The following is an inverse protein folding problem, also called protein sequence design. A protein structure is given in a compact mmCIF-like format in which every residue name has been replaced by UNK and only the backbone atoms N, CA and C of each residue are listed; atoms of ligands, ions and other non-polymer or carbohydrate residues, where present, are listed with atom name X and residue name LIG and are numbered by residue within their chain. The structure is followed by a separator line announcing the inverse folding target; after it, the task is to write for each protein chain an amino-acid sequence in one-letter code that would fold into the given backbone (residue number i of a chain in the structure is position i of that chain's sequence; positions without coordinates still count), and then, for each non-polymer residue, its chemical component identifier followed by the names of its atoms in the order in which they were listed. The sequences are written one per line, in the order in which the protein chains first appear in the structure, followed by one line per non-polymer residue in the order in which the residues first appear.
data_IF_424448088950
#
_entry.id   IF_424448088950
#
_cell.length_a   1.000
_cell.length_b   1.000
_cell.length_c   1.000
_cell.angle_alpha   90.00
_cell.angle_beta   90.00
_cell.angle_gamma   90.00
#
_symmetry.space_group_name_H-M   'P 1'
#
loop_
_entity.id
_entity.type
_entity.pdbx_description
1 polymer ?
#
# COMPACT_ATOMS: atom_id res chain seq x y z
N UNK A 1 -41.24 6.83 -35.20
CA UNK A 1 -40.10 5.08 -35.01
C UNK A 1 -38.32 5.90 -34.80
N UNK A 2 -38.11 5.88 -35.70
CA UNK A 2 -36.77 6.34 -36.05
C UNK A 2 -35.92 6.68 -35.02
N UNK A 3 -36.59 8.04 -34.21
CA UNK A 3 -35.74 9.25 -33.63
C UNK A 3 -36.19 8.20 -32.10
N UNK A 4 -36.79 7.78 -31.42
CA UNK A 4 -36.64 7.14 -30.04
C UNK A 4 -35.68 6.10 -30.29
N UNK A 5 -35.37 4.92 -30.85
CA UNK A 5 -33.95 4.41 -31.05
C UNK A 5 -33.18 4.67 -30.71
N UNK A 6 -32.74 6.03 -31.46
CA UNK A 6 -31.31 6.90 -31.60
C UNK A 6 -31.30 7.84 -30.05
N UNK A 7 -32.20 7.92 -29.30
CA UNK A 7 -31.95 8.67 -28.01
C UNK A 7 -31.77 7.55 -27.31
N UNK A 8 -32.32 6.32 -27.38
CA UNK A 8 -32.28 5.38 -26.48
C UNK A 8 -30.65 4.75 -26.28
N UNK A 9 -30.38 4.50 -27.59
CA UNK A 9 -29.32 4.42 -27.57
C UNK A 9 -28.39 4.86 -26.86
N UNK A 10 -28.20 6.61 -27.52
CA UNK A 10 -27.19 7.30 -26.47
C UNK A 10 -27.14 7.55 -24.92
N UNK A 11 -28.20 7.59 -24.64
CA UNK A 11 -28.93 7.11 -23.03
C UNK A 11 -27.86 5.86 -22.74
N UNK A 12 -27.85 4.91 -23.19
CA UNK A 12 -27.48 3.64 -22.83
C UNK A 12 -25.97 3.52 -22.93
N UNK A 13 -25.42 4.38 -23.67
CA UNK A 13 -23.41 4.50 -24.23
C UNK A 13 -22.88 5.56 -23.24
N UNK A 14 -24.16 6.39 -22.72
CA UNK A 14 -23.72 7.40 -21.17
C UNK A 14 -23.40 6.88 -20.07
N UNK A 15 -24.52 6.15 -19.90
CA UNK A 15 -24.59 4.94 -18.72
C UNK A 15 -23.90 4.11 -18.24
N UNK A 16 -23.59 3.40 -19.55
CA UNK A 16 -22.24 2.50 -19.74
C UNK A 16 -20.32 3.02 -19.59
N UNK A 17 -20.09 3.95 -20.05
CA UNK A 17 -19.15 5.19 -19.82
C UNK A 17 -18.91 5.44 -18.32
N UNK A 18 -19.98 5.73 -17.66
CA UNK A 18 -19.61 6.83 -16.41
C UNK A 18 -19.62 5.40 -15.18
N UNK A 19 -19.90 4.22 -14.93
CA UNK A 19 -19.52 2.85 -14.70
C UNK A 19 -17.91 2.46 -15.18
N UNK A 20 -17.78 2.48 -16.32
CA UNK A 20 -16.42 1.92 -16.16
C UNK A 20 -15.34 2.90 -16.03
N UNK A 21 -15.56 4.47 -16.23
CA UNK A 21 -15.19 5.27 -15.68
C UNK A 21 -14.94 5.57 -14.28
N UNK A 22 -15.92 4.94 -13.70
CA UNK A 22 -15.87 5.24 -11.65
C UNK A 22 -15.29 3.73 -11.34
N UNK A 23 -15.01 2.50 -11.86
CA UNK A 23 -14.94 1.39 -11.52
C UNK A 23 -12.98 1.79 -11.70
N UNK A 24 -12.52 2.53 -12.93
CA UNK A 24 -11.15 2.57 -13.45
C UNK A 24 -10.29 3.88 -12.00
N UNK A 25 -11.07 4.63 -11.91
CA UNK A 25 -11.20 5.79 -11.17
C UNK A 25 -10.95 5.35 -9.51
N UNK A 26 -11.94 3.99 -8.71
CA UNK A 26 -11.57 3.39 -7.67
C UNK A 26 -10.42 2.44 -7.49
N UNK A 27 -9.77 2.25 -8.57
CA UNK A 27 -8.85 0.90 -8.97
C UNK A 27 -7.62 1.47 -8.95
N UNK A 28 -7.48 2.43 -9.25
CA UNK A 28 -6.29 3.29 -9.96
C UNK A 28 -5.43 4.08 -8.39
N UNK A 29 -5.92 4.40 -7.77
CA UNK A 29 -5.48 4.65 -6.80
C UNK A 29 -5.13 3.84 -5.39
N UNK A 30 -5.81 2.75 -5.54
CA UNK A 30 -5.66 1.58 -4.46
C UNK A 30 -4.54 1.23 -5.46
N UNK A 31 -4.19 0.61 -6.81
CA UNK A 31 -2.80 -0.14 -7.31
C UNK A 31 -2.23 1.08 -6.89
N UNK A 32 -2.04 2.31 -7.11
CA UNK A 32 -0.93 3.02 -6.64
C UNK A 32 -0.82 3.17 -5.19
N UNK A 33 -1.49 2.94 -4.12
CA UNK A 33 -1.26 2.78 -3.15
C UNK A 33 -0.07 2.00 -2.83
N UNK A 34 -0.95 0.83 -3.44
CA UNK A 34 0.38 -0.60 -2.77
C UNK A 34 1.72 -0.17 -3.29
N UNK A 35 2.21 0.51 -4.12
CA UNK A 35 3.18 0.79 -4.76
C UNK A 35 4.20 1.74 -4.32
N UNK A 36 2.99 2.68 -3.30
CA UNK A 36 3.90 3.78 -2.71
C UNK A 36 4.70 3.03 -1.34
N UNK A 37 5.66 3.68 -0.90
CA UNK A 37 6.64 3.11 0.06
C UNK A 37 5.56 3.41 1.42
N UNK A 38 5.53 2.94 2.48
CA UNK A 38 4.72 3.11 3.55
C UNK A 38 5.61 3.08 5.18
N UNK A 39 7.07 3.53 4.64
CA UNK A 39 7.94 3.53 5.33
C UNK A 39 8.95 3.49 5.15
N UNK A 40 10.42 3.71 5.68
CA UNK A 40 12.18 3.47 5.65
C UNK A 40 12.31 3.44 6.95
N UNK A 41 13.66 2.43 6.75
CA UNK A 41 14.40 2.15 7.61
C UNK A 41 15.46 3.00 7.70
N UNK A 42 15.02 3.89 9.06
CA UNK A 42 16.15 4.55 9.90
C UNK A 42 17.52 4.09 10.52
N UNK A 43 17.27 2.95 11.03
CA UNK A 43 18.51 2.36 11.89
C UNK A 43 18.53 0.75 11.58
N UNK A 44 19.37 0.11 11.35
CA UNK A 44 19.78 -1.09 10.74
C UNK A 44 21.20 -1.92 10.91
N UNK A 45 21.31 -2.68 12.58
CA UNK A 45 22.34 -3.38 12.74
C UNK A 45 22.27 -4.44 12.71
N UNK A 46 23.30 -5.50 12.73
CA UNK A 46 23.31 -7.24 12.53
C UNK A 46 22.61 -7.56 11.26
N UNK A 47 21.80 -8.76 11.06
CA UNK A 47 21.53 -9.45 10.27
C UNK A 47 19.89 -9.02 10.18
N UNK A 48 19.21 -9.08 9.05
CA UNK A 48 17.77 -9.19 8.77
C UNK A 48 17.59 -8.95 7.44
N UNK A 49 16.29 -9.49 7.00
CA UNK A 49 15.95 -9.77 5.67
C UNK A 49 14.64 -9.37 5.27
N UNK A 50 14.37 -8.63 4.05
CA UNK A 50 13.09 -8.15 3.73
C UNK A 50 12.38 -9.33 2.66
N UNK A 51 11.16 -9.62 2.53
CA UNK A 51 10.87 -10.55 1.71
C UNK A 51 9.55 -9.76 1.42
N UNK A 52 9.83 -9.43 -0.28
CA UNK A 52 8.75 -8.68 -0.58
C UNK A 52 7.61 -9.62 -1.50
N UNK A 53 6.28 -9.25 -1.56
CA UNK A 53 5.61 -10.20 -2.10
C UNK A 53 5.72 -9.97 -3.52
N UNK A 54 5.78 -11.45 -4.32
CA UNK A 54 6.86 -12.04 -5.56
C UNK A 54 7.88 -11.49 -6.29
N UNK A 55 8.49 -10.53 -5.21
CA UNK A 55 9.96 -10.68 -5.36
C UNK A 55 11.04 -11.19 -5.02
N UNK A 56 12.21 -11.18 -4.66
CA UNK A 56 13.77 -11.38 -3.98
C UNK A 56 13.58 -11.40 -2.58
N UNK A 57 14.03 -12.07 -1.96
CA UNK A 57 14.59 -11.64 -0.23
C UNK A 57 16.06 -10.86 -0.60
N UNK A 58 15.70 -9.39 0.44
CA UNK A 58 16.75 -8.66 0.39
C UNK A 58 17.52 -8.69 1.18
N UNK A 59 18.24 -8.05 1.93
CA UNK A 59 19.20 -7.81 3.45
C UNK A 59 18.46 -6.14 4.08
N UNK A 60 18.04 -5.93 4.71
CA UNK A 60 18.05 -5.06 5.48
C UNK A 60 19.02 -3.70 5.14
N UNK A 61 18.64 -3.22 4.83
CA UNK A 61 19.72 -1.92 4.99
C UNK A 61 18.91 -0.78 5.12
N UNK A 62 19.65 0.64 6.28
CA UNK A 62 19.10 2.02 6.24
C UNK A 62 19.32 2.45 4.73
N UNK A 63 17.82 3.08 4.80
CA UNK A 63 17.42 4.04 3.58
C UNK A 63 16.56 2.94 2.84
N UNK A 64 16.46 1.86 2.99
CA UNK A 64 15.85 0.78 2.50
C UNK A 64 14.18 0.92 2.57
N UNK A 65 13.65 1.35 1.29
CA UNK A 65 11.97 1.85 1.46
C UNK A 65 11.52 0.33 1.26
N UNK A 66 9.68 0.45 2.58
CA UNK A 66 9.25 -0.83 3.01
C UNK A 66 7.66 0.08 2.07
N UNK A 67 7.07 -1.19 1.48
CA UNK A 67 5.80 -1.44 0.74
C UNK A 67 5.08 -2.01 1.76
N UNK A 68 3.84 -2.15 1.59
CA UNK A 68 2.59 -3.17 2.14
C UNK A 68 2.87 -4.74 2.51
N UNK A 69 3.03 -4.89 0.96
CA UNK A 69 3.65 -6.43 0.96
C UNK A 69 4.69 -6.95 1.51
N UNK A 70 5.48 -6.20 2.34
CA UNK A 70 7.11 -6.73 2.15
C UNK A 70 6.55 -7.19 3.26
N UNK A 71 7.55 -8.05 3.95
CA UNK A 71 7.28 -8.80 5.54
C UNK A 71 8.98 -8.85 5.91
N UNK A 72 9.36 -8.68 7.13
CA UNK A 72 10.63 -8.71 7.56
C UNK A 72 11.18 -9.32 8.94
N UNK A 73 12.33 -9.85 8.66
CA UNK A 73 13.01 -11.00 9.33
C UNK A 73 13.64 -10.48 10.52
N UNK A 74 14.07 -10.11 11.42
CA UNK A 74 15.88 -9.64 11.80
C UNK A 74 16.25 -10.52 12.79
N UNK A 75 17.81 -11.39 12.99
CA UNK A 75 18.01 -12.16 13.78
C UNK A 75 18.26 -11.30 15.21
N UNK A 76 18.36 -13.15 16.30
CA UNK A 76 18.97 -12.44 17.22
C UNK A 76 19.95 -11.17 17.64
N UNK A 77 20.09 -10.37 18.51
CA UNK A 77 21.01 -9.51 18.51
C UNK A 77 21.10 -8.37 17.43
N UNK A 78 20.55 -8.20 16.38
CA UNK A 78 19.89 -7.50 15.52
C UNK A 78 18.64 -6.18 16.03
N UNK A 79 19.25 -4.74 15.66
CA UNK A 79 18.65 -3.61 16.03
C UNK A 79 17.89 -2.41 14.02
N UNK A 80 16.25 -3.11 14.40
CA UNK A 80 15.86 -2.43 12.92
C UNK A 80 14.84 -1.52 13.37
N UNK A 81 14.95 -0.46 13.18
CA UNK A 81 13.75 1.01 13.09
C UNK A 81 13.49 1.45 12.14
N UNK A 82 11.92 1.03 12.05
CA UNK A 82 11.49 1.27 10.82
C UNK A 82 10.50 3.01 11.17
N UNK A 83 10.41 4.30 9.99
CA UNK A 83 9.88 5.54 10.37
C UNK A 83 8.40 5.20 9.29
N UNK A 84 7.34 5.43 9.85
CA UNK A 84 6.00 4.85 8.93
C UNK A 84 5.52 6.56 8.77
N UNK A 85 5.68 6.71 7.10
CA UNK A 85 4.75 7.92 7.03
C UNK A 85 3.75 7.55 7.23
N UNK A 86 2.49 7.04 7.01
CA UNK A 86 1.21 7.53 6.81
C UNK A 86 0.70 7.47 8.08
N UNK A 87 1.73 7.05 9.82
CA UNK A 87 1.40 7.28 10.91
C UNK A 87 2.12 8.09 12.08
N UNK A 88 2.21 9.64 11.45
CA UNK A 88 2.19 10.61 11.91
C UNK A 88 4.06 10.73 12.10
N UNK A 89 4.90 9.71 11.13
CA UNK A 89 6.28 9.31 11.58
C UNK A 89 6.45 8.59 12.98
N UNK A 90 5.65 7.43 13.36
CA UNK A 90 5.84 6.58 14.06
C UNK A 90 7.02 5.84 14.00
N UNK A 91 8.17 5.95 14.77
CA UNK A 91 9.40 5.08 14.87
C UNK A 91 8.87 3.71 15.39
N UNK A 92 8.95 2.02 14.26
CA UNK A 92 8.77 1.34 14.69
C UNK A 92 9.66 -0.04 14.80
N UNK A 93 10.15 -0.25 15.90
CA UNK A 93 10.98 -1.19 16.24
C UNK A 93 10.67 -2.83 16.07
N UNK A 94 11.36 -3.13 15.18
CA UNK A 94 11.24 -5.06 14.56
C UNK A 94 11.53 -5.60 15.52
N UNK A 95 10.51 -6.39 16.00
CA UNK A 95 10.72 -7.64 17.01
C UNK A 95 11.76 -8.95 16.70
N UNK A 96 12.25 -9.02 17.27
CA UNK A 96 13.71 -10.42 16.84
C UNK A 96 12.88 -11.59 16.79
N UNK A 97 13.57 -12.20 15.90
CA UNK A 97 12.77 -13.81 15.68
C UNK A 97 11.97 -13.69 15.14
N UNK A 98 11.24 -12.57 14.97
CA UNK A 98 9.57 -13.09 14.33
C UNK A 98 9.37 -11.97 13.06
N UNK A 99 8.63 -13.02 12.16
CA UNK A 99 8.25 -12.31 11.02
C UNK A 99 7.18 -11.36 11.29
N UNK A 100 7.46 -10.40 10.61
CA UNK A 100 6.15 -9.26 10.70
C UNK A 100 6.26 -8.46 9.30
N UNK A 101 4.49 -8.43 9.09
CA UNK A 101 4.18 -7.50 8.29
C UNK A 101 4.31 -5.89 7.76
N UNK A 102 4.79 -5.37 7.12
CA UNK A 102 5.36 -4.18 7.32
C UNK A 102 3.63 -3.08 7.49
N UNK A 103 2.78 -3.67 6.77
CA UNK A 103 1.49 -3.15 7.25
C UNK A 103 0.83 -3.29 8.31
N UNK A 104 1.09 -4.22 9.15
CA UNK A 104 0.68 -4.28 10.79
C UNK A 104 1.36 -3.66 11.53
N UNK A 105 2.20 -2.78 11.10
CA UNK A 105 3.51 -1.58 12.17
C UNK A 105 3.01 -0.44 11.20
N UNK A 106 2.89 -0.49 10.33
CA UNK A 106 3.33 0.88 9.46
C UNK A 106 1.67 1.19 8.94
N UNK A 107 0.53 0.93 9.56
CA UNK A 107 -0.97 0.79 8.87
C UNK A 107 -1.15 2.35 9.16
N UNK A 108 -1.87 3.46 7.94
CA UNK A 108 -2.85 4.29 8.41
C UNK A 108 -2.96 4.55 9.74
N UNK A 109 -3.22 5.69 10.26
CA UNK A 109 -4.44 5.72 11.10
C UNK A 109 -5.67 5.74 10.33
N UNK A 110 -7.23 5.60 11.19
CA UNK A 110 -7.97 5.58 10.33
C UNK A 110 -8.08 6.73 9.70
N UNK A 111 -7.88 7.08 8.26
CA UNK A 111 -8.75 8.18 8.13
C UNK A 111 -10.22 8.26 8.03
N UNK A 112 -11.00 9.18 8.25
CA UNK A 112 -12.47 9.18 8.73
C UNK A 112 -12.98 8.99 6.97
N UNK A 113 -13.54 7.90 7.08
CA UNK A 113 -14.14 7.55 5.56
C UNK A 113 -15.00 8.79 5.27
N UNK A 114 -14.36 9.39 3.83
CA UNK A 114 -15.24 10.44 2.95
C UNK A 114 -16.74 9.52 2.94
N UNK A 115 -17.36 10.20 3.92
CA UNK A 115 -19.32 10.06 3.14
C UNK A 115 -19.07 10.78 1.99
N UNK A 116 -19.33 9.75 0.39
CA UNK A 116 -19.95 10.63 -0.32
C UNK A 116 -21.09 10.77 -0.09
N UNK A 117 -21.62 12.03 0.03
CA UNK A 117 -22.92 12.95 0.12
C UNK A 117 -23.24 12.66 -1.00
#
# INVERSE_FOLDING_TARGET
MKKIVTALTIVCIIIAQSFTNQVLADELPQFLAYQSPIGIVVEAKGNGKITRFNKSVISISKGEKLYRGDSLKIAKGSKVVIECYNNNNKKWNIPQNTLVAVHNGCAPIQLPQVEVL
#
